data_IF_781414579168
#
_entry.id   IF_781414579168
#
_cell.length_a   1.000
_cell.length_b   1.000
_cell.length_c   1.000
_cell.angle_alpha   90.00
_cell.angle_beta   90.00
_cell.angle_gamma   90.00
#
_symmetry.space_group_name_H-M   'P 1'
#
loop_
_entity.id
_entity.type
_entity.pdbx_description
1 polymer ?
#
# COMPACT_ATOMS: atom_id res chain seq x y z
N UNK A 1 16.79 22.45 6.37
CA UNK A 1 15.74 21.64 6.67
C UNK A 1 14.62 22.56 5.83
N UNK A 2 13.78 21.77 5.46
CA UNK A 2 12.60 22.04 4.14
C UNK A 2 11.62 21.37 4.68
N UNK A 3 10.38 22.70 4.52
CA UNK A 3 8.77 21.77 5.35
C UNK A 3 8.12 21.86 3.76
N UNK A 4 7.39 20.15 2.88
CA UNK A 4 6.58 20.45 2.11
C UNK A 4 4.93 20.40 2.46
N UNK A 5 4.73 21.08 2.13
CA UNK A 5 3.18 21.48 3.22
C UNK A 5 2.17 20.61 2.79
N UNK A 6 1.62 20.03 3.62
CA UNK A 6 -0.14 18.99 3.30
C UNK A 6 -1.01 19.92 2.14
N UNK A 7 -1.26 20.98 2.42
CA UNK A 7 -1.65 21.88 1.55
C UNK A 7 -1.42 22.05 0.12
N UNK A 8 -0.25 21.87 -0.19
CA UNK A 8 0.31 21.20 -1.14
C UNK A 8 0.23 20.33 -1.99
N UNK A 9 -0.14 19.25 -1.68
CA UNK A 9 -0.33 17.31 -2.10
C UNK A 9 -1.74 17.40 -1.79
N UNK A 10 -1.44 16.90 -3.43
CA UNK A 10 -2.97 16.71 -4.25
C UNK A 10 -3.42 15.34 -3.99
N UNK A 11 -4.63 14.87 -3.44
CA UNK A 11 -5.27 13.40 -3.16
C UNK A 11 -6.12 13.27 -4.45
N UNK A 12 -5.59 11.45 -5.03
CA UNK A 12 -5.50 11.62 -6.00
C UNK A 12 -6.53 10.14 -5.62
N UNK A 13 -7.69 9.80 -7.09
CA UNK A 13 -8.32 8.53 -6.74
C UNK A 13 -6.77 7.21 -7.15
N UNK A 14 -6.66 6.17 -7.10
CA UNK A 14 -6.07 5.07 -7.39
C UNK A 14 -6.57 4.43 -8.33
N UNK A 15 -5.63 4.96 -9.54
CA UNK A 15 -5.91 3.84 -10.66
C UNK A 15 -6.73 2.60 -10.95
N UNK A 16 -7.49 2.41 -11.45
CA UNK A 16 -8.48 1.03 -11.61
C UNK A 16 -7.67 -0.19 -11.90
N UNK A 17 -6.28 0.05 -13.03
CA UNK A 17 -5.63 -0.75 -12.87
C UNK A 17 -4.79 -1.26 -12.42
N UNK A 18 -4.44 -0.69 -11.44
CA UNK A 18 -3.95 -0.99 -9.51
C UNK A 18 -4.01 -1.41 -8.34
N UNK A 19 -5.69 -1.26 -8.46
CA UNK A 19 -6.18 -1.47 -7.41
C UNK A 19 -7.87 -1.97 -7.76
N UNK A 20 -8.14 -2.79 -6.99
CA UNK A 20 -9.85 -3.40 -6.49
C UNK A 20 -10.57 -2.17 -5.96
N UNK A 21 -11.45 -2.02 -5.84
CA UNK A 21 -12.43 -0.98 -5.05
C UNK A 21 -11.92 0.45 -5.09
N UNK A 22 -12.32 1.33 -4.50
CA UNK A 22 -12.23 2.87 -4.20
C UNK A 22 -10.59 2.97 -3.42
N UNK A 23 -9.91 3.66 -3.83
CA UNK A 23 -8.50 4.00 -3.19
C UNK A 23 -8.74 5.26 -3.16
N UNK A 24 -7.86 6.22 -2.45
CA UNK A 24 -7.37 7.42 -2.35
C UNK A 24 -5.78 7.56 -1.42
N UNK A 25 -5.21 8.46 -2.87
CA UNK A 25 -3.68 8.36 -2.52
C UNK A 25 -3.01 10.00 -2.31
N UNK A 26 -2.11 10.04 -1.55
CA UNK A 26 -1.73 11.02 -1.28
C UNK A 26 0.45 10.81 -1.77
N UNK A 27 0.86 11.40 -2.72
CA UNK A 27 2.26 11.61 -2.68
C UNK A 27 2.54 12.37 -2.18
N UNK A 28 3.28 11.76 -0.87
CA UNK A 28 3.92 12.74 0.05
C UNK A 28 5.66 12.90 -0.24
N UNK A 29 6.08 12.14 -1.01
CA UNK A 29 7.54 12.01 -1.16
C UNK A 29 7.91 13.39 -1.28
N UNK A 30 9.63 13.56 -1.09
CA UNK A 30 10.07 14.74 -0.85
C UNK A 30 10.97 14.56 -2.66
N UNK A 31 11.18 16.09 -3.80
CA UNK A 31 12.23 15.53 -4.49
C UNK A 31 13.61 15.87 -3.82
N UNK A 32 14.00 14.72 -2.94
CA UNK A 32 15.35 14.62 -2.92
C UNK A 32 15.80 13.16 -2.36
N UNK A 33 17.15 12.80 -2.42
CA UNK A 33 17.53 11.52 -2.37
C UNK A 33 16.79 11.09 -1.07
N UNK A 34 16.19 9.83 -0.98
CA UNK A 34 15.40 9.40 0.39
C UNK A 34 14.76 8.20 -0.20
N UNK A 35 13.40 8.08 0.49
CA UNK A 35 12.30 7.21 -0.10
C UNK A 35 11.47 7.81 -0.40
N UNK A 36 10.48 6.96 -1.16
CA UNK A 36 9.19 7.65 -1.68
C UNK A 36 8.28 7.60 -0.48
N UNK A 37 7.67 8.20 -0.16
CA UNK A 37 6.42 8.13 0.65
C UNK A 37 4.88 8.39 0.14
N UNK A 38 3.95 7.45 0.17
CA UNK A 38 2.88 7.45 -0.08
C UNK A 38 1.96 7.41 1.27
N UNK A 39 0.97 8.20 1.30
CA UNK A 39 -0.49 7.95 2.35
C UNK A 39 -1.36 7.13 1.65
N UNK A 40 -2.40 6.08 1.87
CA UNK A 40 -3.11 5.51 1.15
C UNK A 40 -4.33 5.03 1.79
N UNK A 41 -5.29 5.68 1.67
CA UNK A 41 -6.33 5.73 2.00
C UNK A 41 -7.33 4.50 1.46
N UNK A 42 -7.96 3.31 1.62
CA UNK A 42 -8.53 1.96 1.00
C UNK A 42 -10.08 2.20 1.86
N UNK A 43 -11.12 2.29 0.99
CA UNK A 43 -12.58 2.14 1.33
C UNK A 43 -12.28 0.62 1.76
N UNK A 44 -13.58 0.25 2.33
CA UNK A 44 -14.10 -1.26 2.93
C UNK A 44 -13.99 -2.10 1.30
N UNK A 45 -12.95 -2.97 1.47
CA UNK A 45 -12.93 -4.29 0.08
C UNK A 45 -12.06 -4.06 -0.27
N UNK A 46 -11.47 -2.89 -0.67
CA UNK A 46 -10.51 -2.15 -1.17
C UNK A 46 -9.36 -2.44 -1.39
N UNK A 47 -8.40 -3.05 -2.03
CA UNK A 47 -6.99 -3.37 -1.53
C UNK A 47 -6.03 -3.40 -3.51
N UNK A 48 -5.25 -3.58 -3.27
CA UNK A 48 -4.02 -3.35 -4.28
C UNK A 48 -4.24 -4.64 -5.27
N UNK A 49 -3.75 -4.71 -6.64
CA UNK A 49 -3.34 -5.48 -7.06
C UNK A 49 -1.92 -6.37 -6.27
N UNK A 50 -1.99 -7.70 -7.03
CA UNK A 50 -0.45 -8.10 -6.73
C UNK A 50 0.50 -7.66 -7.28
N UNK A 51 1.60 -7.28 -6.23
CA UNK A 51 2.59 -6.52 -6.89
C UNK A 51 4.01 -7.03 -5.92
N UNK A 52 5.27 -6.45 -6.41
CA UNK A 52 6.45 -6.47 -6.19
C UNK A 52 7.03 -5.02 -6.50
N UNK A 53 7.98 -4.67 -5.03
CA UNK A 53 9.08 -3.71 -5.24
C UNK A 53 10.52 -4.02 -5.36
N UNK A 54 11.60 -3.73 -5.90
CA UNK A 54 12.82 -4.14 -5.66
C UNK A 54 13.76 -3.99 -4.97
N UNK A 55 13.21 -2.98 -3.88
CA UNK A 55 13.98 -2.55 -2.92
C UNK A 55 13.24 -3.04 -1.42
N UNK A 56 11.87 -3.35 -1.59
CA UNK A 56 11.24 -3.83 -0.58
C UNK A 56 10.08 -2.91 -0.18
N UNK A 57 9.67 -2.93 0.52
CA UNK A 57 8.43 -1.86 1.40
C UNK A 57 8.44 -1.46 2.77
N UNK A 58 8.27 -0.79 3.27
CA UNK A 58 7.40 -0.62 4.70
C UNK A 58 5.89 0.07 5.13
N UNK A 59 5.04 -0.52 5.16
CA UNK A 59 3.83 -0.33 5.68
C UNK A 59 3.32 -0.01 7.07
N UNK A 60 3.24 1.36 7.31
CA UNK A 60 2.51 1.69 9.13
C UNK A 60 1.06 2.18 8.71
N UNK A 61 0.44 1.42 9.74
CA UNK A 61 -1.29 1.15 9.41
C UNK A 61 -1.14 2.67 10.55
N UNK A 62 -2.14 2.96 9.91
CA UNK A 62 -2.54 4.61 10.85
C UNK A 62 -3.53 4.54 11.40
N UNK A 63 -4.87 3.80 10.47
CA UNK A 63 -6.00 3.83 10.94
C UNK A 63 -7.06 3.20 10.43
N UNK A 64 -7.19 2.64 11.24
CA UNK A 64 -8.52 1.31 10.36
C UNK A 64 -7.92 0.22 10.86
N UNK A 65 -8.36 -1.02 9.83
CA UNK A 65 -8.04 -2.49 10.03
C UNK A 65 -7.73 -2.80 8.44
N UNK A 66 -6.99 -3.62 7.70
CA UNK A 66 -6.69 -3.92 6.80
C UNK A 66 -6.03 -5.55 7.06
N UNK A 67 -5.99 -5.58 5.59
CA UNK A 67 -5.31 -7.12 4.96
C UNK A 67 -4.28 -7.34 4.55
N UNK A 68 -2.66 -8.41 4.37
CA UNK A 68 -1.93 -8.24 3.87
C UNK A 68 -2.07 -9.71 3.37
N UNK A 69 -1.56 -10.16 2.29
CA UNK A 69 -0.77 -11.67 1.96
C UNK A 69 0.34 -11.61 0.95
N UNK A 70 1.18 -12.16 0.99
CA UNK A 70 2.64 -13.28 0.22
C UNK A 70 1.75 -13.92 0.14
N UNK A 71 2.54 -14.36 -1.44
CA UNK A 71 1.76 -14.95 -2.47
C UNK A 71 2.18 -16.85 -1.75
N UNK A 72 1.54 -17.62 -1.46
CA UNK A 72 2.01 -18.78 -0.83
C UNK A 72 1.66 -18.87 0.55
N UNK A 73 1.00 -17.78 1.50
CA UNK A 73 1.32 -18.12 2.65
C UNK A 73 -0.27 -17.41 3.26
N UNK A 74 -0.66 -17.30 4.31
CA UNK A 74 -1.99 -17.32 5.06
C UNK A 74 -2.24 -15.67 4.50
N UNK A 75 -3.55 -14.95 4.43
CA UNK A 75 -3.88 -13.87 5.02
C UNK A 75 -3.46 -13.34 6.24
N UNK A 76 -2.81 -12.34 6.55
CA UNK A 76 -2.82 -11.34 7.37
C UNK A 76 -3.58 -10.40 7.64
N UNK A 77 -4.22 -10.39 9.19
CA UNK A 77 -4.70 -9.19 9.47
C UNK A 77 -4.01 -8.03 9.95
N UNK A 78 -3.82 -6.81 9.67
CA UNK A 78 -3.44 -5.98 9.92
C UNK A 78 -4.08 -4.87 10.68
N UNK A 79 -3.52 -4.24 11.72
CA UNK A 79 -4.04 -3.41 12.85
C UNK A 79 -3.37 -1.94 12.75
N UNK A 80 -3.98 -0.78 13.01
CA UNK A 80 -3.48 0.86 13.77
C UNK A 80 -2.21 0.54 14.33
N UNK A 81 -1.65 0.74 14.29
CA UNK A 81 0.22 0.89 15.05
C UNK A 81 0.77 -0.29 14.53
N UNK A 82 0.24 -1.50 13.76
CA UNK A 82 1.03 -2.25 12.81
C UNK A 82 2.46 -1.95 12.13
N UNK A 83 3.54 -1.88 12.07
CA UNK A 83 4.40 -1.95 11.19
C UNK A 83 4.83 -3.45 9.97
N UNK A 84 4.48 -3.18 8.81
CA UNK A 84 4.57 -4.53 7.63
C UNK A 84 6.05 -4.26 7.43
N UNK A 85 7.01 -5.58 6.76
CA UNK A 85 7.86 -5.51 6.45
C UNK A 85 7.73 -6.30 5.41
N UNK A 86 7.99 -5.57 3.91
CA UNK A 86 7.94 -6.23 2.90
C UNK A 86 9.15 -6.39 2.25
N UNK A 87 9.59 -7.69 1.87
CA UNK A 87 11.15 -8.00 1.25
C UNK A 87 11.19 -7.38 0.14
N UNK A 88 12.35 -7.53 -0.64
CA UNK A 88 12.77 -6.86 -2.08
C UNK A 88 12.18 -8.38 -2.75
N UNK A 89 11.47 -8.05 -3.77
CA UNK A 89 11.33 -9.08 -5.26
C UNK A 89 9.60 -10.02 -4.50
N UNK A 90 9.58 -9.25 -3.24
CA UNK A 90 8.09 -10.60 -2.52
C UNK A 90 6.68 -9.85 -2.74
N UNK A 91 6.56 -10.72 -3.73
CA UNK A 91 5.16 -10.87 -4.45
C UNK A 91 3.96 -10.81 -3.31
N UNK A 92 3.18 -10.06 -3.12
CA UNK A 92 2.04 -9.57 -2.08
C UNK A 92 1.33 -8.73 -2.84
N UNK A 93 -0.01 -8.10 -1.50
CA UNK A 93 -1.00 -7.52 -2.15
C UNK A 93 -1.14 -6.81 -0.35
N UNK A 94 -2.19 -5.59 -0.27
CA UNK A 94 -2.82 -5.33 0.73
C UNK A 94 -3.65 -4.19 0.65
N UNK A 95 -4.68 -4.17 1.29
CA UNK A 95 -5.88 -3.34 1.38
C UNK A 95 -6.66 -3.40 3.11
N UNK A 96 -7.95 -2.98 2.81
CA UNK A 96 -8.65 -2.35 3.71
C UNK A 96 -9.62 -4.28 3.97
N UNK A 97 -10.02 -3.97 5.27
CA UNK A 97 -10.70 -5.10 5.74
C UNK A 97 -12.12 -5.13 4.87
N UNK A 98 -13.12 -6.01 4.50
CA UNK A 98 -14.24 -6.37 4.11
C UNK A 98 -15.01 -5.38 4.53
N UNK A 99 -14.86 -4.88 5.96
CA UNK A 99 -15.82 -3.99 6.61
C UNK A 99 -15.50 -2.39 6.87
N UNK A 100 -14.41 -2.46 7.07
CA UNK A 100 -13.59 -1.29 7.76
C UNK A 100 -12.62 -0.59 6.62
N UNK A 101 -12.33 0.69 6.72
CA UNK A 101 -11.48 1.83 5.97
C UNK A 101 -10.19 0.87 6.42
N UNK A 102 -8.94 1.46 5.81
CA UNK A 102 -7.75 1.30 6.31
C UNK A 102 -6.93 2.80 5.75
N UNK A 103 -6.25 2.73 6.47
CA UNK A 103 -5.32 4.19 6.00
C UNK A 103 -3.89 4.15 6.48
N UNK A 104 -3.07 3.50 5.29
CA UNK A 104 -1.66 3.20 5.46
C UNK A 104 -0.29 4.11 5.07
N UNK A 105 1.01 4.67 5.67
CA UNK A 105 1.40 5.07 4.83
C UNK A 105 2.94 4.21 4.21
N UNK A 106 2.77 4.27 3.22
CA UNK A 106 3.87 3.25 2.43
C UNK A 106 5.39 4.01 2.50
N UNK A 107 6.44 3.11 2.88
CA UNK A 107 7.84 3.98 2.03
C UNK A 107 8.50 3.01 1.32
N UNK A 108 8.44 3.20 0.24
CA UNK A 108 9.76 2.56 -0.26
C UNK A 108 10.95 3.45 -0.17
N UNK A 109 11.84 2.46 -0.14
CA UNK A 109 13.34 2.66 0.45
C UNK A 109 14.17 3.40 -0.21
N UNK A 110 13.88 3.38 -1.35
CA UNK A 110 14.74 3.75 -2.39
C UNK A 110 14.10 4.67 -3.52
N UNK A 111 13.80 5.70 -3.75
CA UNK A 111 13.40 6.66 -4.95
C UNK A 111 14.38 6.48 -6.06
N UNK A 112 15.17 5.04 -6.05
CA UNK A 112 15.78 4.48 -7.33
C UNK A 112 15.47 4.90 -8.38
N UNK A 113 15.85 5.11 -9.20
CA UNK A 113 15.58 5.77 -10.97
C UNK A 113 14.48 4.49 -11.27
N UNK A 114 14.38 3.74 -10.33
CA UNK A 114 13.60 2.66 -10.83
C UNK A 114 12.66 2.07 -9.52
N UNK A 115 12.24 2.60 -8.85
CA UNK A 115 11.79 2.28 -7.23
C UNK A 115 9.98 2.27 -8.25
N UNK A 116 9.89 1.69 -9.06
CA UNK A 116 9.00 1.64 -9.69
C UNK A 116 7.96 -0.09 -9.28
N UNK A 117 7.07 0.39 -8.87
CA UNK A 117 6.70 -1.11 -8.29
C UNK A 117 6.29 -1.98 -9.46
N UNK A 118 6.11 -3.03 -10.03
CA UNK A 118 5.75 -3.78 -10.72
C UNK A 118 4.47 -4.45 -10.29
N UNK A 119 3.42 -4.08 -11.31
CA UNK A 119 2.17 -4.18 -10.95
C UNK A 119 1.58 -5.41 -11.62
N UNK A 120 0.96 -6.74 -11.22
CA UNK A 120 0.74 -7.91 -11.74
C UNK A 120 -0.91 -7.73 -11.82
N UNK A 121 -1.68 -9.73 -11.40
CA UNK A 121 -3.06 -9.92 -11.66
C UNK A 121 -3.22 -8.70 -10.50
N UNK A 122 -4.85 -8.63 -10.43
CA UNK A 122 -6.05 -8.30 -9.60
C UNK A 122 -6.24 -9.56 -8.34
N UNK A 123 -6.42 -9.17 -7.27
CA UNK A 123 -6.55 -10.02 -6.05
C UNK A 123 -8.18 -10.58 -6.47
N UNK A 124 -8.37 -12.03 -6.46
CA UNK A 124 -9.70 -11.99 -6.70
C UNK A 124 -10.87 -11.96 -5.41
N UNK A 125 -12.02 -12.16 -5.18
CA UNK A 125 -12.94 -12.00 -3.81
C UNK A 125 -12.49 -13.28 -3.44
N UNK A 126 -11.80 -14.45 -3.70
CA UNK A 126 -11.77 -15.81 -3.26
C UNK A 126 -10.49 -15.37 -2.52
N UNK A 127 -9.72 -14.83 -3.05
CA UNK A 127 -8.16 -14.82 -1.98
C UNK A 127 -8.49 -13.91 -0.98
N UNK A 128 -9.17 -12.76 -1.63
CA UNK A 128 -9.13 -11.50 -0.52
C UNK A 128 -9.70 -11.96 0.52
N UNK A 129 -11.02 -12.83 0.56
CA UNK A 129 -11.93 -12.94 1.70
C UNK A 129 -11.55 -14.33 2.50
N UNK A 130 -10.38 -15.05 1.74
CA UNK A 130 -9.86 -16.20 2.64
C UNK A 130 -9.73 -16.04 4.05
N UNK A 131 -9.59 -16.74 4.99
CA UNK A 131 -9.43 -16.61 6.51
C UNK A 131 -8.00 -16.21 6.34
N UNK A 132 -7.73 -15.19 7.30
CA UNK A 132 -6.71 -14.66 7.95
C UNK A 132 -5.85 -15.73 9.10
#
# INVERSE_FOLDING_TARGET
>A
MEIFSASNVETRRGPEQWFTGTTWMDVASVPRPGAGLFRVLFEPGARTNWHTHPEGQILYVVSGTGRAQKEGEDVLEIHTGDTVYIAPDEKHWHGAAPDTFMVHIAINPALASDGATDWLEPVTDEDYLARA
#
